data_IF_072063063249
#
_entry.id   IF_072063063249
#
_cell.length_a   1.000
_cell.length_b   1.000
_cell.length_c   1.000
_cell.angle_alpha   90.00
_cell.angle_beta   90.00
_cell.angle_gamma   90.00
#
_symmetry.space_group_name_H-M   'P 1'
#
loop_
_entity.id
_entity.type
_entity.pdbx_description
1 polymer ?
#
# COMPACT_ATOMS: atom_id res chain seq x y z
N UNK A 1 -7.85 25.77 -4.35
CA UNK A 1 -7.86 25.31 -2.70
C UNK A 1 -7.08 26.17 -2.11
N UNK A 2 -6.92 27.67 -1.98
CA UNK A 2 -6.32 28.55 -0.95
C UNK A 2 -7.32 29.98 -0.95
N UNK A 3 -8.94 29.66 -1.47
CA UNK A 3 -9.71 30.83 -1.37
C UNK A 3 -10.47 31.36 -0.24
N UNK A 4 -10.00 30.68 1.08
CA UNK A 4 -10.81 30.59 2.05
C UNK A 4 -10.12 31.09 3.43
N UNK A 5 -9.41 31.60 3.86
CA UNK A 5 -7.55 31.89 4.59
C UNK A 5 -8.20 32.97 5.40
N UNK A 6 -8.84 33.66 5.14
CA UNK A 6 -8.72 35.25 5.60
C UNK A 6 -7.21 36.41 5.70
N UNK A 7 -6.41 35.68 4.99
CA UNK A 7 -5.03 35.97 4.77
C UNK A 7 -5.24 37.32 3.60
N UNK A 8 -3.78 37.82 3.31
CA UNK A 8 -4.02 38.97 2.55
C UNK A 8 -3.83 38.01 1.09
N UNK A 9 -3.98 39.42 -0.08
CA UNK A 9 -3.88 38.35 -1.62
C UNK A 9 -2.19 38.25 -1.81
N UNK A 10 -1.30 38.72 -1.32
CA UNK A 10 -0.39 38.72 -1.27
C UNK A 10 0.58 37.45 -0.66
N UNK A 11 0.05 37.11 0.43
CA UNK A 11 0.70 35.78 0.94
C UNK A 11 -0.72 34.64 -0.06
N UNK A 12 -1.64 34.52 -0.38
CA UNK A 12 -1.96 33.35 -0.90
C UNK A 12 -1.43 33.10 -2.41
N UNK A 13 -1.28 34.57 -2.77
CA UNK A 13 0.23 33.94 -4.14
C UNK A 13 1.20 33.40 -3.73
N UNK A 14 1.82 33.78 -2.72
CA UNK A 14 2.89 33.22 -2.16
C UNK A 14 2.52 31.48 -1.73
N UNK A 15 1.42 31.17 -1.30
CA UNK A 15 1.86 30.16 -0.63
C UNK A 15 1.06 29.17 -1.98
N UNK A 16 -0.07 29.62 -3.10
CA UNK A 16 0.03 29.12 -4.15
C UNK A 16 1.32 28.58 -5.09
N UNK A 17 2.41 29.83 -4.78
CA UNK A 17 3.90 29.48 -5.57
C UNK A 17 4.43 28.51 -4.27
N UNK A 18 4.08 28.62 -3.43
CA UNK A 18 4.84 27.45 -2.65
C UNK A 18 4.12 25.98 -2.83
N UNK A 19 3.14 25.86 -3.30
CA UNK A 19 2.65 24.86 -3.48
C UNK A 19 3.35 24.33 -4.56
N UNK A 20 3.01 24.69 -5.67
CA UNK A 20 3.85 24.43 -7.16
C UNK A 20 4.98 24.30 -7.10
N UNK A 21 5.92 24.50 -6.32
CA UNK A 21 7.18 24.41 -6.36
C UNK A 21 7.00 23.06 -5.18
N UNK A 22 5.79 22.51 -4.20
CA UNK A 22 6.29 21.23 -3.47
C UNK A 22 6.06 20.60 -4.51
N UNK A 23 5.00 20.83 -5.65
CA UNK A 23 4.72 19.59 -6.81
C UNK A 23 5.83 19.22 -7.08
N UNK A 24 6.26 19.98 -8.00
CA UNK A 24 7.81 19.90 -8.73
C UNK A 24 8.79 19.47 -8.10
N UNK A 25 8.72 19.66 -6.87
CA UNK A 25 9.41 18.92 -6.12
C UNK A 25 10.28 17.29 -5.88
N UNK A 26 8.45 17.05 -6.21
CA UNK A 26 8.13 15.28 -6.36
C UNK A 26 7.97 15.13 -7.22
N UNK A 27 7.79 15.70 -7.95
CA UNK A 27 7.63 14.96 -9.94
C UNK A 27 8.06 13.88 -10.01
N UNK A 28 9.54 13.51 -9.59
CA UNK A 28 10.62 12.60 -10.21
C UNK A 28 10.60 11.28 -9.17
N UNK A 29 10.25 11.48 -7.85
CA UNK A 29 10.54 10.85 -6.98
C UNK A 29 9.15 9.84 -7.08
N UNK A 30 9.39 8.33 -7.08
CA UNK A 30 8.26 7.08 -7.05
C UNK A 30 7.87 6.87 -5.78
N UNK A 31 6.87 6.50 -5.01
CA UNK A 31 6.45 5.79 -4.43
C UNK A 31 6.30 4.13 -4.84
N UNK A 32 7.20 3.34 -3.97
CA UNK A 32 7.25 1.90 -5.08
C UNK A 32 6.78 0.85 -3.62
N UNK A 33 5.38 0.30 -3.70
CA UNK A 33 5.13 -0.58 -2.90
C UNK A 33 5.56 -2.01 -2.83
N UNK A 34 5.86 -2.72 -1.49
CA UNK A 34 6.55 -3.62 -1.71
C UNK A 34 5.93 -4.73 -0.36
N UNK A 35 6.57 -5.84 -0.25
CA UNK A 35 6.32 -6.52 0.89
C UNK A 35 7.39 -7.69 1.28
N UNK A 36 7.09 -8.09 2.80
CA UNK A 36 7.85 -9.00 2.98
C UNK A 36 7.48 -10.71 3.14
N UNK A 37 7.82 -11.28 2.51
CA UNK A 37 7.05 -13.11 3.04
C UNK A 37 8.11 -13.27 3.43
N UNK A 38 7.57 -14.90 4.24
CA UNK A 38 6.24 -15.13 4.36
C UNK A 38 5.18 -14.12 4.95
N UNK A 39 3.68 -14.39 4.30
CA UNK A 39 2.71 -13.73 5.25
C UNK A 39 2.51 -14.32 6.64
N UNK A 40 1.89 -13.76 7.78
CA UNK A 40 1.78 -13.33 9.16
C UNK A 40 1.13 -12.36 9.64
N UNK A 41 1.38 -12.75 10.84
CA UNK A 41 0.20 -11.74 11.36
C UNK A 41 0.59 -10.29 11.57
N UNK A 42 1.79 -10.13 11.50
CA UNK A 42 2.61 -8.40 11.80
C UNK A 42 2.55 -8.26 9.67
N UNK A 43 2.83 -9.62 8.91
CA UNK A 43 2.69 -9.12 7.70
C UNK A 43 2.45 -8.09 7.12
N UNK A 44 2.86 -6.86 6.27
CA UNK A 44 2.51 -5.35 5.84
C UNK A 44 2.73 -5.18 4.58
N UNK A 45 1.74 -4.24 3.52
CA UNK A 45 2.41 -3.69 2.24
C UNK A 45 3.19 -2.42 2.82
N UNK A 46 4.23 -2.19 2.32
CA UNK A 46 4.92 -0.85 2.77
C UNK A 46 5.45 -0.25 1.65
N UNK A 47 5.74 1.09 1.83
CA UNK A 47 6.02 2.10 0.33
C UNK A 47 7.52 2.32 0.67
N UNK A 48 8.66 2.40 -0.34
CA UNK A 48 9.79 3.20 -0.13
C UNK A 48 9.72 4.35 -1.29
N UNK A 49 10.65 5.12 -1.29
CA UNK A 49 10.97 6.05 -1.99
C UNK A 49 11.77 5.74 -2.97
N UNK A 50 11.94 5.51 -4.44
CA UNK A 50 13.11 5.63 -5.27
C UNK A 50 13.28 6.81 -5.85
N UNK A 51 14.77 7.82 -5.58
CA UNK A 51 14.97 8.54 -6.51
C UNK A 51 16.08 8.57 -7.40
N UNK A 52 15.78 9.09 -8.92
CA UNK A 52 16.62 9.19 -9.56
C UNK A 52 17.41 9.70 -9.58
N UNK A 53 18.82 9.15 -10.03
CA UNK A 53 20.06 9.50 -10.24
C UNK A 53 20.47 11.02 -10.79
N UNK A 54 19.01 11.66 -11.22
CA UNK A 54 19.48 13.08 -11.73
C UNK A 54 18.58 14.02 -10.44
N UNK A 55 18.68 13.56 -9.48
CA UNK A 55 17.89 14.40 -8.51
C UNK A 55 18.87 14.37 -7.55
N UNK A 56 20.11 14.89 -7.73
CA UNK A 56 21.08 14.78 -6.35
C UNK A 56 21.44 16.51 -6.14
N UNK A 57 21.50 16.93 -5.48
CA UNK A 57 21.68 18.23 -5.04
C UNK A 57 23.39 18.51 -5.09
N UNK A 58 23.55 19.76 -6.09
CA UNK A 58 24.68 19.88 -6.16
C UNK A 58 25.11 21.26 -6.26
N UNK A 59 24.42 22.12 -4.99
CA UNK A 59 24.91 23.07 -4.79
C UNK A 59 25.18 23.14 -3.15
N UNK A 60 25.83 24.49 -2.82
CA UNK A 60 25.71 23.95 -1.41
C UNK A 60 24.83 24.92 -0.72
N UNK A 61 24.00 24.26 0.15
CA UNK A 61 22.83 25.04 1.17
C UNK A 61 22.99 25.26 2.48
N UNK A 62 23.11 25.84 3.34
CA UNK A 62 23.35 26.48 4.72
C UNK A 62 22.38 25.54 5.46
N UNK A 63 23.09 24.78 6.60
CA UNK A 63 22.80 23.86 7.60
C UNK A 63 21.02 23.61 7.88
N UNK A 64 20.45 24.63 7.94
CA UNK A 64 19.38 25.58 8.36
C UNK A 64 18.60 25.25 7.08
N UNK A 65 19.11 24.82 6.12
CA UNK A 65 17.89 24.42 5.11
C UNK A 65 17.71 22.99 5.34
N UNK A 66 19.12 22.11 5.37
CA UNK A 66 18.92 20.60 5.58
C UNK A 66 18.01 20.30 6.60
N UNK A 67 18.33 21.29 7.50
CA UNK A 67 17.83 20.56 8.75
C UNK A 67 16.00 20.90 9.02
N UNK A 68 15.76 21.47 8.31
CA UNK A 68 14.35 22.04 8.21
C UNK A 68 13.59 21.16 6.93
N UNK A 69 14.42 20.29 5.72
CA UNK A 69 13.65 19.52 5.18
C UNK A 69 14.01 17.95 6.15
N UNK A 70 14.79 17.88 6.72
CA UNK A 70 14.67 17.10 7.63
C UNK A 70 13.55 16.47 8.77
N UNK A 71 12.55 18.02 9.21
CA UNK A 71 11.98 17.89 9.75
C UNK A 71 10.45 17.20 9.25
N UNK A 72 10.52 16.88 7.80
CA UNK A 72 9.16 16.62 7.18
C UNK A 72 9.01 16.39 5.83
N UNK A 73 10.15 16.33 5.26
CA UNK A 73 10.80 15.80 3.73
C UNK A 73 11.44 14.42 3.90
N UNK A 74 11.16 13.46 2.55
CA UNK A 74 11.62 12.28 2.92
C UNK A 74 13.27 12.05 2.40
N UNK A 75 13.44 12.57 1.85
CA UNK A 75 14.54 12.88 0.56
C UNK A 75 15.43 14.24 0.86
N UNK A 76 16.46 14.11 0.85
CA UNK A 76 17.40 15.46 -0.24
C UNK A 76 17.76 15.67 -1.53
N UNK A 77 16.69 16.85 -2.20
CA UNK A 77 16.97 16.84 -3.61
C UNK A 77 17.13 18.42 -4.18
N UNK A 78 17.78 18.67 -4.99
CA UNK A 78 18.21 20.00 -5.13
C UNK A 78 16.71 20.88 -5.61
N UNK A 79 15.61 20.45 -5.96
CA UNK A 79 14.52 21.34 -6.29
C UNK A 79 13.83 21.40 -4.45
N UNK A 80 13.83 20.31 -3.64
CA UNK A 80 13.69 20.59 -2.56
C UNK A 80 14.46 21.73 -1.39
N UNK A 81 15.57 21.31 -1.49
CA UNK A 81 16.68 22.67 -1.10
C UNK A 81 16.49 23.73 -1.28
N UNK A 82 16.08 23.88 -2.77
CA UNK A 82 16.41 25.41 -3.33
C UNK A 82 15.07 25.88 -3.06
N UNK A 83 14.02 25.37 -2.90
CA UNK A 83 12.47 25.64 -2.55
C UNK A 83 12.33 26.47 -0.95
N UNK A 84 13.55 25.58 0.05
CA UNK A 84 13.48 25.76 1.24
C UNK A 84 14.29 26.91 1.48
N UNK A 85 15.00 27.29 0.46
CA UNK A 85 15.90 28.57 0.49
C UNK A 85 14.58 29.70 0.30
N UNK A 86 14.77 29.66 -1.18
CA UNK A 86 13.43 30.50 -1.55
C UNK A 86 12.02 30.50 -0.46
N UNK A 87 11.55 30.19 0.22
CA UNK A 87 10.76 30.31 1.40
C UNK A 87 11.18 31.37 2.76
N UNK A 88 12.60 31.16 3.11
CA UNK A 88 13.42 32.13 3.65
C UNK A 88 13.87 33.14 3.48
N UNK A 89 13.74 33.48 1.75
CA UNK A 89 14.63 34.82 1.43
C UNK A 89 13.30 36.30 2.22
N UNK A 90 13.97 36.95 2.88
CA UNK A 90 13.72 38.28 3.39
C UNK A 90 12.42 37.72 4.06
N UNK A 91 12.81 36.70 5.19
CA UNK A 91 12.28 36.86 6.33
C UNK A 91 12.88 36.84 7.39
N UNK A 92 12.81 36.85 8.75
CA UNK A 92 13.18 37.36 10.07
C UNK A 92 14.48 35.82 10.22
N UNK A 93 15.36 36.67 10.73
CA UNK A 93 16.90 35.86 10.55
C UNK A 93 16.72 34.76 11.69
N UNK A 94 15.56 34.28 13.05
CA UNK A 94 15.35 33.68 13.71
C UNK A 94 13.96 32.67 13.04
N UNK A 95 13.80 32.69 11.83
CA UNK A 95 12.57 32.33 11.41
C UNK A 95 12.43 30.42 11.01
N UNK A 96 13.88 30.14 10.70
CA UNK A 96 14.31 28.66 10.72
C UNK A 96 14.47 28.26 11.63
N UNK A 97 14.77 28.18 12.88
CA UNK A 97 14.81 28.13 14.16
C UNK A 97 13.70 28.22 14.74
N UNK A 98 12.55 29.48 14.80
CA UNK A 98 11.29 29.12 14.91
C UNK A 98 10.53 28.06 14.46
N UNK A 99 10.22 28.01 12.94
CA UNK A 99 10.25 26.77 12.19
C UNK A 99 10.26 25.37 12.87
N UNK A 100 11.41 24.94 12.75
CA UNK A 100 11.57 24.05 13.31
C UNK A 100 11.62 23.43 14.47
N UNK A 101 11.16 24.50 15.82
CA UNK A 101 11.10 24.18 17.22
C UNK A 101 9.12 24.12 16.86
N UNK A 102 8.67 24.38 16.47
CA UNK A 102 7.06 24.60 15.90
C UNK A 102 6.77 23.53 15.47
N UNK A 103 8.04 22.76 14.11
CA UNK A 103 7.30 21.16 13.53
C UNK A 103 7.69 20.26 14.41
N UNK A 104 8.37 20.46 15.80
CA UNK A 104 8.32 19.15 16.25
C UNK A 104 6.90 18.21 16.77
N UNK A 105 7.23 17.61 16.64
CA UNK A 105 5.78 16.01 16.35
C UNK A 105 4.44 16.68 17.51
N UNK A 106 5.10 16.74 18.93
CA UNK A 106 4.33 16.80 20.29
C UNK A 106 3.50 18.27 19.61
N UNK A 107 4.13 19.02 19.33
CA UNK A 107 3.16 20.30 19.25
C UNK A 107 2.36 20.31 18.36
N UNK A 108 1.97 19.88 17.27
CA UNK A 108 1.52 19.67 16.19
C UNK A 108 0.15 18.96 16.13
N UNK A 109 -0.02 18.08 17.13
CA UNK A 109 -0.96 17.04 17.46
C UNK A 109 -1.80 17.84 18.61
N UNK A 110 -1.67 18.52 19.15
CA UNK A 110 -2.01 19.34 20.69
C UNK A 110 -2.94 20.22 20.18
N UNK A 111 -3.57 20.45 19.01
CA UNK A 111 -3.82 22.07 18.34
C UNK A 111 -5.64 21.54 18.54
N UNK A 112 -6.49 22.20 20.12
CA UNK A 112 -7.02 22.43 20.52
C UNK A 112 -7.24 24.25 21.10
N UNK A 113 -5.61 24.58 21.88
CA UNK A 113 -5.91 25.49 22.70
C UNK A 113 -5.90 27.01 21.75
N UNK A 114 -6.65 27.94 22.43
CA UNK A 114 -6.84 28.80 21.28
C UNK A 114 -5.53 29.70 21.68
N UNK A 115 -4.65 29.86 22.21
CA UNK A 115 -3.67 30.19 22.45
C UNK A 115 -2.19 29.97 21.78
N UNK A 116 -2.96 29.20 20.91
CA UNK A 116 -1.87 29.11 19.72
C UNK A 116 -1.43 29.98 18.30
N UNK A 117 -1.83 30.85 18.57
CA UNK A 117 -1.92 31.99 17.18
C UNK A 117 -0.50 32.14 16.66
N UNK A 118 -0.52 31.96 15.54
CA UNK A 118 1.27 32.11 14.87
C UNK A 118 1.51 33.79 15.09
N UNK A 119 2.56 33.82 15.69
CA UNK A 119 3.12 35.40 15.96
C UNK A 119 3.10 35.84 14.29
N UNK A 120 2.63 37.16 14.12
CA UNK A 120 2.43 37.99 12.90
C UNK A 120 3.31 37.58 12.10
N UNK A 121 5.11 38.12 12.67
CA UNK A 121 6.12 37.63 12.00
C UNK A 121 6.79 36.63 11.38
N UNK A 122 6.00 35.70 11.57
CA UNK A 122 6.44 33.92 11.47
C UNK A 122 5.32 33.62 10.53
N UNK A 123 3.67 34.41 10.38
CA UNK A 123 3.22 33.42 9.34
C UNK A 123 3.17 33.47 8.17
N UNK A 124 4.26 34.05 7.55
CA UNK A 124 4.41 34.23 6.11
C UNK A 124 5.01 33.27 6.15
N UNK A 125 6.36 32.76 6.68
CA UNK A 125 6.92 31.61 6.88
C UNK A 125 6.48 30.18 6.88
N UNK A 126 5.66 30.15 7.98
CA UNK A 126 4.76 29.22 8.54
C UNK A 126 3.90 28.79 7.25
N UNK A 127 2.88 29.33 6.81
CA UNK A 127 2.16 29.23 5.51
C UNK A 127 2.64 28.95 4.13
N UNK A 128 3.53 29.58 3.38
CA UNK A 128 4.86 28.94 2.47
C UNK A 128 5.16 27.51 2.66
N UNK A 129 5.80 27.25 4.02
CA UNK A 129 5.88 25.84 4.30
C UNK A 129 5.10 24.89 4.43
N UNK A 130 4.27 25.14 4.89
CA UNK A 130 3.03 24.16 4.82
C UNK A 130 2.32 23.96 3.74
N UNK A 131 1.98 25.09 2.77
CA UNK A 131 1.49 25.00 1.19
C UNK A 131 2.81 24.20 0.57
N UNK A 132 4.11 24.45 0.64
CA UNK A 132 5.00 23.48 0.26
C UNK A 132 4.66 21.92 0.59
N UNK A 133 4.81 21.29 1.65
CA UNK A 133 4.53 20.20 2.83
C UNK A 133 3.51 19.72 1.80
N UNK A 134 2.15 20.44 1.66
CA UNK A 134 0.96 20.01 1.13
C UNK A 134 0.78 19.63 -0.22
N UNK A 135 1.76 20.39 -1.37
CA UNK A 135 1.88 20.49 -3.12
C UNK A 135 2.80 19.19 -2.77
N UNK A 136 3.66 19.46 -2.22
CA UNK A 136 4.71 17.42 -2.36
C UNK A 136 3.79 16.17 -2.25
N UNK A 137 3.47 16.25 -1.04
CA UNK A 137 2.44 15.19 -0.71
C UNK A 137 1.75 14.37 -1.34
N UNK A 138 0.72 15.60 -1.71
CA UNK A 138 0.10 15.51 -3.19
C UNK A 138 0.38 14.99 -4.64
N UNK A 139 1.34 15.47 -4.63
CA UNK A 139 2.01 14.98 -6.14
C UNK A 139 2.53 13.71 -6.17
N UNK A 140 3.59 13.42 -4.53
CA UNK A 140 4.18 12.11 -3.85
C UNK A 140 2.75 10.96 -4.22
N UNK A 141 1.56 11.47 -3.50
CA UNK A 141 0.67 10.44 -3.11
C UNK A 141 -0.03 10.22 -4.45
N UNK A 142 -0.46 11.08 -5.44
CA UNK A 142 -1.13 11.08 -6.29
C UNK A 142 -0.87 10.42 -7.82
N UNK A 143 0.68 9.32 -7.23
CA UNK A 143 1.19 8.51 -8.08
C UNK A 143 0.73 7.05 -7.94
N UNK A 144 0.01 6.97 -6.69
CA UNK A 144 -0.76 5.66 -6.16
C UNK A 144 -2.02 5.68 -6.55
N UNK A 145 -2.53 6.62 -6.18
CA UNK A 145 -3.93 6.62 -6.91
C UNK A 145 -4.28 6.77 -8.03
N UNK A 146 -5.86 5.15 -7.68
CA UNK A 146 -6.72 5.34 -8.78
C UNK A 146 -7.76 6.29 -8.91
N UNK A 147 -8.27 7.18 -9.54
CA UNK A 147 -9.19 7.87 -9.78
C UNK A 147 -10.54 7.10 -10.68
N UNK A 148 -9.97 5.73 -10.95
CA UNK A 148 -11.32 5.23 -11.96
C UNK A 148 -12.51 5.52 -11.65
N UNK A 149 -12.85 4.93 -10.27
CA UNK A 149 -14.23 5.02 -9.48
C UNK A 149 -14.18 6.43 -9.24
N UNK A 150 -13.69 7.81 -9.49
CA UNK A 150 -14.20 8.76 -8.49
C UNK A 150 -14.07 10.25 -9.23
N UNK A 151 -15.27 10.70 -9.49
CA UNK A 151 -15.48 12.12 -10.41
C UNK A 151 -14.68 13.08 -9.94
N UNK A 152 -13.74 13.46 -10.33
CA UNK A 152 -12.57 14.37 -10.05
C UNK A 152 -12.85 15.62 -9.96
N UNK A 153 -13.65 16.58 -10.25
CA UNK A 153 -14.10 17.80 -9.63
C UNK A 153 -14.86 17.98 -8.49
N UNK A 154 -14.66 16.88 -7.59
CA UNK A 154 -15.52 17.25 -6.40
C UNK A 154 -14.71 16.94 -4.66
N UNK A 155 -13.12 16.42 -5.18
CA UNK A 155 -12.27 15.52 -4.37
C UNK A 155 -12.08 16.55 -3.10
N UNK A 156 -12.03 17.48 -2.99
CA UNK A 156 -11.44 18.46 -2.19
C UNK A 156 -12.34 18.88 -1.00
N UNK A 157 -12.57 17.66 -0.39
CA UNK A 157 -12.99 17.66 1.35
C UNK A 157 -12.32 17.60 2.69
N UNK A 158 -11.51 17.33 2.41
CA UNK A 158 -10.21 16.29 3.30
C UNK A 158 -9.90 17.76 4.31
N UNK A 159 -9.49 17.69 5.33
CA UNK A 159 -8.73 18.33 6.44
C UNK A 159 -7.63 18.78 6.32
N UNK A 160 -7.23 19.49 5.30
CA UNK A 160 -5.56 20.10 4.70
C UNK A 160 -5.49 21.17 4.09
N UNK A 161 -6.32 22.31 5.08
CA UNK A 161 -5.90 23.74 4.91
C UNK A 161 -5.36 24.14 5.64
N UNK A 162 -5.22 25.52 5.52
CA UNK A 162 -4.11 26.49 5.92
C UNK A 162 -4.28 26.50 7.57
N UNK A 163 -4.64 25.62 8.53
CA UNK A 163 -5.00 25.77 10.02
C UNK A 163 -4.67 24.51 10.44
N UNK A 164 -4.69 23.32 8.57
CA UNK A 164 -4.56 22.57 9.69
C UNK A 164 -3.15 21.96 9.77
N UNK A 165 -3.00 22.27 11.21
CA UNK A 165 -1.66 21.96 12.09
C UNK A 165 -1.53 20.21 12.04
N UNK A 166 -3.02 19.44 12.07
CA UNK A 166 -2.67 17.83 12.36
C UNK A 166 -2.41 17.13 10.30
N UNK A 167 -2.71 17.66 10.07
CA UNK A 167 -2.67 16.99 8.53
C UNK A 167 -1.18 17.31 8.42
N UNK A 168 -0.37 18.69 9.09
CA UNK A 168 1.01 19.15 8.69
C UNK A 168 1.72 17.92 9.51
N UNK A 169 1.45 17.72 10.54
CA UNK A 169 2.41 16.64 11.99
C UNK A 169 1.65 15.24 10.85
N UNK A 170 0.82 15.09 10.26
CA UNK A 170 1.12 13.33 9.52
C UNK A 170 1.72 13.25 8.39
N UNK A 171 2.03 14.67 7.62
CA UNK A 171 2.82 14.74 6.20
C UNK A 171 4.17 14.61 6.82
N UNK A 172 4.51 15.28 8.15
CA UNK A 172 6.03 15.55 8.71
C UNK A 172 6.57 14.08 9.37
N UNK A 173 5.22 13.36 9.82
CA UNK A 173 5.60 11.50 10.26
C UNK A 173 5.76 10.97 9.03
N UNK A 174 5.19 11.01 7.91
CA UNK A 174 4.92 10.25 6.92
C UNK A 174 6.79 10.46 6.35
N UNK A 175 7.08 11.66 6.30
CA UNK A 175 8.80 11.76 5.68
C UNK A 175 9.25 11.37 6.59
N UNK A 176 9.47 11.27 7.93
CA UNK A 176 10.44 10.76 8.43
C UNK A 176 10.26 9.58 8.95
N UNK A 177 9.40 8.49 8.62
CA UNK A 177 9.16 7.23 8.66
C UNK A 177 9.99 7.16 7.21
N UNK A 178 9.36 7.48 6.14
CA UNK A 178 10.27 7.66 4.72
C UNK A 178 11.57 7.70 4.89
N UNK A 179 12.41 8.34 5.55
CA UNK A 179 13.86 8.72 5.14
C UNK A 179 14.55 7.95 6.64
N UNK A 180 13.96 7.62 7.79
CA UNK A 180 14.73 7.30 8.92
C UNK A 180 14.19 5.56 8.95
N UNK A 181 13.36 4.97 8.86
CA UNK A 181 12.98 3.59 8.89
C UNK A 181 13.05 3.12 6.91
N UNK A 182 13.01 4.11 6.22
CA UNK A 182 13.35 3.76 4.43
C UNK A 182 12.21 3.43 4.02
N UNK A 183 11.31 3.19 4.61
CA UNK A 183 10.12 2.47 4.50
C UNK A 183 8.62 3.31 5.46
N UNK A 184 7.77 3.25 4.41
CA UNK A 184 6.13 3.42 5.44
C UNK A 184 5.11 2.75 5.13
N UNK A 185 4.11 2.53 6.07
CA UNK A 185 3.40 0.95 5.80
C UNK A 185 2.25 1.79 4.96
N UNK A 186 1.41 0.89 4.13
CA UNK A 186 0.39 1.10 3.90
C UNK A 186 -1.28 1.42 4.56
N UNK A 187 -0.97 0.95 6.23
CA UNK A 187 -1.80 1.80 6.80
C UNK A 187 -1.73 3.72 6.80
N UNK A 188 -0.38 3.54 7.31
CA UNK A 188 0.25 5.35 6.97
C UNK A 188 -0.73 5.90 6.19
N UNK A 189 -0.80 5.27 4.58
CA UNK A 189 -0.74 6.11 3.54
C UNK A 189 -1.89 6.19 3.55
N UNK A 190 -2.95 4.90 3.67
CA UNK A 190 -4.67 5.02 3.81
C UNK A 190 -5.02 6.31 4.95
N UNK A 191 -4.08 6.51 5.86
CA UNK A 191 -4.95 7.45 7.12
C UNK A 191 -4.33 8.86 6.07
N UNK A 192 -3.19 9.18 5.91
CA UNK A 192 -3.02 10.70 4.65
C UNK A 192 -4.42 10.72 4.15
N UNK A 193 -4.50 9.64 3.15
CA UNK A 193 -5.25 9.69 2.05
C UNK A 193 -6.80 9.67 2.49
N UNK A 194 -7.05 9.20 3.63
CA UNK A 194 -8.48 9.06 4.25
C UNK A 194 -8.53 11.03 5.13
N UNK A 195 -7.63 11.51 5.56
CA UNK A 195 -7.23 13.02 5.88
C UNK A 195 -7.45 13.70 4.93
N UNK A 196 -7.00 13.20 3.58
CA UNK A 196 -7.28 14.32 2.43
C UNK A 196 -8.40 14.11 1.68
N UNK A 197 -9.22 13.07 1.81
CA UNK A 197 -10.03 13.12 0.47
C UNK A 197 -11.24 12.34 1.31
N UNK A 198 -11.53 11.75 2.59
CA UNK A 198 -12.52 11.31 3.18
C UNK A 198 -12.94 12.28 4.26
N UNK A 199 -12.09 12.82 4.58
CA UNK A 199 -11.61 14.54 5.49
C UNK A 199 -11.77 14.10 6.90
N UNK A 200 -11.68 12.66 7.22
CA UNK A 200 -11.65 11.96 8.53
C UNK A 200 -10.02 11.80 9.10
N UNK A 201 -9.87 12.79 10.02
CA UNK A 201 -8.88 13.19 10.98
C UNK A 201 -8.68 11.85 11.82
N UNK A 202 -7.60 10.78 11.04
CA UNK A 202 -6.73 9.81 11.37
C UNK A 202 -5.57 10.08 12.92
N UNK A 203 -5.90 10.13 13.50
CA UNK A 203 -4.50 9.70 14.45
C UNK A 203 -3.52 9.32 14.33
N UNK A 204 -1.90 9.20 13.75
CA UNK A 204 -1.52 8.41 13.61
C UNK A 204 -0.31 8.25 14.59
N UNK A 205 0.08 6.91 15.25
CA UNK A 205 1.19 7.28 16.09
C UNK A 205 2.00 5.93 15.56
N UNK A 206 3.55 6.66 15.96
CA UNK A 206 4.77 5.65 14.89
C UNK A 206 4.46 4.46 15.50
N UNK A 207 3.91 3.99 16.32
CA UNK A 207 3.71 2.47 16.89
C UNK A 207 2.48 1.57 17.09
N UNK A 208 1.57 2.28 15.96
CA UNK A 208 0.34 1.97 16.04
C UNK A 208 0.14 1.41 14.65
N UNK A 209 0.84 0.81 14.33
CA UNK A 209 0.74 -0.35 12.78
C UNK A 209 -0.50 -0.81 13.06
N UNK A 210 -1.29 -0.59 11.88
CA UNK A 210 -2.86 -1.62 12.06
C UNK A 210 -2.43 -2.33 10.46
N UNK A 211 -1.66 -3.52 10.50
CA UNK A 211 -1.24 -3.93 9.25
C UNK A 211 -2.22 -4.88 8.77
N UNK A 212 -3.36 -5.09 9.27
CA UNK A 212 -4.79 -5.29 8.49
C UNK A 212 -5.39 -4.75 7.90
N UNK A 213 -4.78 -3.27 7.82
CA UNK A 213 -6.04 -1.89 7.52
C UNK A 213 -6.17 -1.93 5.64
N UNK A 214 -6.95 -2.45 5.26
CA UNK A 214 -7.29 -2.61 3.50
C UNK A 214 -7.88 -1.36 3.14
N UNK A 215 -8.47 -0.26 3.93
CA UNK A 215 -9.17 0.74 3.65
C UNK A 215 -9.98 1.54 4.27
N UNK A 216 -10.32 2.80 4.39
CA UNK A 216 -11.45 3.73 5.16
C UNK A 216 -12.77 4.04 4.93
N UNK A 217 -13.70 3.50 4.63
CA UNK A 217 -15.17 3.94 4.59
C UNK A 217 -15.08 5.53 4.65
N UNK A 218 -15.92 5.87 3.79
CA UNK A 218 -16.65 7.18 4.10
C UNK A 218 -17.59 8.23 2.92
N UNK A 219 -17.08 8.92 3.09
CA UNK A 219 -18.14 9.86 1.89
C UNK A 219 -17.52 9.88 0.61
N UNK A 220 -16.04 9.58 0.80
CA UNK A 220 -15.23 9.36 -0.26
C UNK A 220 -14.26 8.14 0.28
N UNK A 221 -14.68 6.64 -0.18
CA UNK A 221 -13.78 6.01 0.57
C UNK A 221 -12.50 5.75 -0.14
N UNK A 222 -11.82 5.21 1.04
CA UNK A 222 -10.46 5.13 0.55
C UNK A 222 -9.51 3.33 0.34
N UNK A 223 -9.76 2.97 -0.63
CA UNK A 223 -9.72 1.80 -0.30
C UNK A 223 -8.15 1.34 -1.25
N UNK A 224 -7.69 0.06 -0.90
CA UNK A 224 -6.39 -1.11 -1.47
C UNK A 224 -7.18 -0.95 -2.80
N UNK A 225 -6.60 -0.88 -4.07
CA UNK A 225 -6.95 -1.21 -5.38
C UNK A 225 -7.74 -2.72 -5.99
N UNK A 226 -6.51 -3.98 -5.09
CA UNK A 226 -7.49 -5.03 -5.44
C UNK A 226 -8.91 -5.56 -4.47
N UNK A 227 -9.14 -4.23 -3.85
CA UNK A 227 -10.42 -5.05 -3.45
C UNK A 227 -11.38 -3.91 -4.59
N UNK A 228 -11.27 -3.67 -5.79
CA UNK A 228 -12.09 -2.76 -6.98
C UNK A 228 -11.67 -3.71 -7.89
N UNK A 229 -10.53 -4.03 -8.44
CA UNK A 229 -10.02 -4.57 -9.41
C UNK A 229 -8.90 -6.17 -9.08
N UNK A 230 -9.02 -6.98 -9.34
CA UNK A 230 -8.50 -8.38 -9.50
C UNK A 230 -7.65 -8.05 -10.18
N UNK A 231 -5.62 -8.10 -9.79
CA UNK A 231 -4.85 -8.04 -10.70
C UNK A 231 -3.62 -8.69 -10.06
N UNK A 232 -2.68 -8.78 -11.49
CA UNK A 232 -1.66 -9.61 -10.81
C UNK A 232 -0.14 -8.77 -11.34
N UNK A 233 -0.28 -7.59 -11.81
CA UNK A 233 0.28 -6.71 -11.99
C UNK A 233 0.80 -5.76 -10.55
N UNK A 234 2.08 -6.16 -10.15
CA UNK A 234 2.74 -5.65 -8.25
C UNK A 234 2.27 -4.13 -8.66
N UNK A 235 2.44 -3.19 -9.39
CA UNK A 235 2.22 -1.81 -9.61
C UNK A 235 1.27 -1.48 -9.13
N UNK A 236 -0.56 -2.25 -10.13
CA UNK A 236 -1.52 -2.04 -9.69
C UNK A 236 -1.89 -2.68 -7.73
N UNK A 237 -1.80 -3.48 -7.20
CA UNK A 237 -1.68 -4.24 -6.21
C UNK A 237 -1.03 -3.25 -4.85
N UNK A 238 -0.14 -2.68 -5.50
CA UNK A 238 0.12 -1.37 -4.78
C UNK A 238 -0.45 -0.02 -4.42
N UNK A 239 -1.83 0.29 -5.50
CA UNK A 239 -2.25 1.23 -5.46
C UNK A 239 -3.39 1.20 -5.15
N UNK A 240 -3.90 2.88 -4.33
CA UNK A 240 -5.01 3.41 -3.66
C UNK A 240 -6.34 3.67 -4.50
N UNK A 241 -7.56 2.92 -4.37
CA UNK A 241 -8.72 3.69 -5.29
C UNK A 241 -9.37 4.51 -4.50
N UNK A 242 -10.02 5.53 -5.01
CA UNK A 242 -10.75 6.29 -4.08
C UNK A 242 -11.89 5.88 -4.78
N UNK A 243 -13.47 5.89 -4.32
CA UNK A 243 -14.62 5.50 -4.81
C UNK A 243 -15.73 6.47 -3.68
N UNK A 244 -16.53 6.92 -4.43
CA UNK A 244 -17.16 8.11 -4.50
C UNK A 244 -18.78 7.11 -3.98
N UNK A 245 -18.96 6.06 -4.30
CA UNK A 245 -20.20 4.98 -4.21
C UNK A 245 -19.85 4.06 -3.55
N UNK A 246 -20.97 3.78 -2.39
CA UNK A 246 -21.28 2.96 -1.29
C UNK A 246 -20.86 1.47 -2.25
N UNK A 247 -20.01 1.04 -1.76
CA UNK A 247 -20.07 -0.44 -1.93
C UNK A 247 -20.68 -1.80 -0.88
N UNK A 248 -21.65 -1.94 -1.21
CA UNK A 248 -23.17 -2.61 -1.10
C UNK A 248 -22.64 -3.61 0.50
N UNK A 249 -21.47 -4.40 -0.37
CA UNK A 249 -20.85 -5.74 0.52
C UNK A 249 -20.20 -5.37 1.36
N UNK A 250 -19.64 -4.11 1.56
CA UNK A 250 -18.09 -3.34 2.30
C UNK A 250 -19.07 -2.48 3.73
N UNK A 251 -18.63 -3.06 5.09
CA UNK A 251 -19.26 -1.91 6.09
C UNK A 251 -17.61 -2.06 6.88
N UNK A 252 -17.80 -0.51 7.17
CA UNK A 252 -16.14 -0.81 8.55
C UNK A 252 -17.26 -1.45 9.63
N UNK A 253 -15.85 -1.71 10.47
CA UNK A 253 -15.84 -2.53 11.66
C UNK A 253 -15.96 -1.54 13.02
N UNK A 254 -15.44 -0.06 12.56
CA UNK A 254 -15.48 1.02 13.49
C UNK A 254 -16.27 2.16 13.10
N UNK A 255 -16.38 2.63 13.89
CA UNK A 255 -16.74 3.96 13.96
C UNK A 255 -15.97 5.08 12.73
N UNK A 256 -15.04 4.64 13.20
CA UNK A 256 -13.73 5.71 12.45
C UNK A 256 -13.93 5.19 10.37
N UNK A 257 -14.85 3.86 10.70
CA UNK A 257 -14.44 4.26 9.21
C UNK A 257 -13.70 2.74 8.57
N UNK A 258 -12.84 2.41 9.24
CA UNK A 258 -11.71 1.10 9.07
C UNK A 258 -12.05 0.01 8.80
N UNK A 259 -12.04 -0.67 7.69
CA UNK A 259 -11.67 -1.76 6.96
C UNK A 259 -10.66 -2.66 7.42
N UNK A 260 -10.60 -3.67 8.30
CA UNK A 260 -9.70 -4.39 8.07
C UNK A 260 -9.88 -5.68 7.71
N UNK A 261 -9.34 -6.15 7.17
CA UNK A 261 -8.98 -7.63 6.50
C UNK A 261 -8.78 -8.33 7.44
N UNK A 262 -9.74 -10.34 7.51
CA UNK A 262 -10.36 -10.74 7.90
C UNK A 262 -9.21 -11.86 7.90
N UNK A 263 -8.58 -13.24 8.77
CA UNK A 263 -7.90 -14.02 8.77
C UNK A 263 -8.01 -15.28 7.26
N UNK A 264 -9.46 -15.29 6.94
CA UNK A 264 -9.79 -15.54 6.08
C UNK A 264 -10.10 -17.37 6.23
N UNK A 265 -10.16 -18.13 5.38
CA UNK A 265 -10.15 -19.51 5.67
C UNK A 265 -11.38 -20.46 5.71
N UNK A 266 -11.99 -20.13 4.28
CA UNK A 266 -13.22 -21.29 4.05
C UNK A 266 -12.79 -22.59 3.46
N UNK A 267 -11.74 -22.67 3.31
CA UNK A 267 -10.93 -24.29 2.46
C UNK A 267 -10.41 -25.17 3.32
N UNK A 268 -10.89 -26.40 3.35
CA UNK A 268 -9.72 -27.55 3.53
C UNK A 268 -8.52 -27.95 2.97
N UNK A 269 -7.65 -28.11 3.64
CA UNK A 269 -6.62 -28.72 2.93
C UNK A 269 -6.12 -29.98 3.25
N UNK A 270 -5.53 -30.89 2.17
CA UNK A 270 -5.69 -32.23 2.38
C UNK A 270 -4.08 -32.21 1.39
N UNK A 271 -3.57 -33.68 1.98
CA UNK A 271 -2.30 -34.05 1.29
C UNK A 271 -3.04 -34.79 0.25
N UNK A 272 -1.81 -35.11 -1.16
CA UNK A 272 -2.08 -35.39 -1.63
C UNK A 272 -1.95 -37.07 -2.07
N UNK A 273 -2.71 -37.56 -2.18
CA UNK A 273 -2.65 -39.22 -2.39
C UNK A 273 -2.35 -39.63 -3.43
N UNK A 274 -1.73 -41.09 -3.23
CA UNK A 274 -1.00 -41.65 -4.27
C UNK A 274 -1.31 -41.60 -5.87
N UNK A 275 -2.82 -41.15 -6.14
CA UNK A 275 -3.44 -40.61 -7.50
C UNK A 275 -3.24 -39.39 -8.26
N UNK A 276 -2.93 -38.64 -6.78
CA UNK A 276 -2.81 -37.39 -7.37
C UNK A 276 -1.52 -36.55 -8.04
N UNK A 277 -0.39 -37.55 -7.84
CA UNK A 277 0.95 -37.99 -7.89
C UNK A 277 1.21 -37.84 -9.78
N UNK A 278 0.82 -37.10 -10.74
CA UNK A 278 0.91 -36.86 -12.19
C UNK A 278 2.06 -36.01 -12.22
N UNK A 279 3.32 -36.84 -12.28
CA UNK A 279 4.41 -36.11 -12.30
C UNK A 279 4.80 -35.72 -14.14
N UNK A 280 5.83 -34.80 -14.00
CA UNK A 280 6.64 -34.16 -15.28
C UNK A 280 5.82 -33.94 -16.67
N UNK A 281 5.60 -32.45 -16.75
CA UNK A 281 5.89 -31.76 -17.60
C UNK A 281 4.77 -30.69 -17.57
N UNK A 282 4.55 -29.52 -16.57
CA UNK A 282 3.24 -29.02 -16.03
C UNK A 282 3.65 -27.82 -17.38
N UNK A 283 3.07 -27.71 -17.94
CA UNK A 283 2.98 -26.65 -19.22
C UNK A 283 2.35 -25.27 -18.36
N UNK A 284 2.30 -23.98 -18.49
CA UNK A 284 1.29 -23.17 -17.88
C UNK A 284 0.04 -23.99 -19.10
N UNK A 285 -1.57 -23.73 -18.41
CA UNK A 285 -2.74 -24.15 -18.68
C UNK A 285 -3.37 -23.10 -18.08
N UNK A 286 -4.63 -22.59 -18.94
CA UNK A 286 -5.71 -22.12 -18.67
C UNK A 286 -6.38 -22.69 -17.47
N UNK A 287 -7.11 -22.03 -16.91
CA UNK A 287 -8.26 -22.57 -15.90
C UNK A 287 -9.28 -23.74 -17.18
N UNK A 288 -9.87 -24.67 -16.57
CA UNK A 288 -11.35 -25.25 -16.62
C UNK A 288 -12.45 -24.19 -16.83
N UNK A 289 -12.53 -23.40 -15.70
CA UNK A 289 -13.57 -22.64 -15.37
C UNK A 289 -13.51 -21.12 -14.90
N UNK A 290 -14.28 -20.56 -15.40
CA UNK A 290 -13.97 -18.83 -15.30
C UNK A 290 -14.00 -18.59 -13.88
N UNK A 291 -13.16 -18.23 -13.69
CA UNK A 291 -12.81 -17.95 -12.41
C UNK A 291 -13.01 -16.31 -12.28
N UNK A 292 -13.57 -16.05 -10.25
CA UNK A 292 -13.81 -14.48 -10.15
C UNK A 292 -13.72 -14.38 -9.18
N UNK A 293 -12.87 -13.33 -8.32
CA UNK A 293 -12.97 -12.72 -6.75
C UNK A 293 -13.44 -11.40 -6.73
N UNK A 294 -14.21 -11.21 -5.57
CA UNK A 294 -14.74 -10.06 -4.97
C UNK A 294 -14.66 -9.98 -3.60
N UNK A 295 -14.57 -8.58 -2.66
CA UNK A 295 -14.54 -8.69 -1.59
C UNK A 295 -15.89 -8.75 -1.21
N UNK A 296 -15.73 -9.09 0.11
CA UNK A 296 -17.10 -9.26 0.84
C UNK A 296 -16.96 -9.27 2.07
N UNK A 297 -17.65 -8.86 3.40
CA UNK A 297 -17.40 -8.84 4.81
C UNK A 297 -17.72 -10.33 5.34
N UNK A 298 -16.53 -10.76 5.69
CA UNK A 298 -16.82 -11.86 6.80
C UNK A 298 -18.16 -11.84 7.94
N UNK A 299 -19.01 -12.27 7.97
CA UNK A 299 -19.94 -12.12 8.79
C UNK A 299 -20.13 -13.72 8.82
N UNK A 300 -19.84 -13.82 10.10
CA UNK A 300 -20.35 -14.99 11.30
C UNK A 300 -20.95 -16.40 10.30
N UNK A 301 -19.70 -17.15 9.67
CA UNK A 301 -19.83 -18.35 9.50
C UNK A 301 -18.88 -19.29 9.93
N UNK A 302 -19.74 -19.84 11.23
CA UNK A 302 -18.81 -20.56 11.97
C UNK A 302 -18.05 -19.97 13.22
N UNK A 303 -19.01 -19.33 14.03
CA UNK A 303 -18.49 -18.80 15.55
C UNK A 303 -17.10 -18.07 16.01
N UNK A 304 -15.90 -17.89 15.01
CA UNK A 304 -14.72 -17.88 15.47
C UNK A 304 -14.25 -16.13 15.12
N UNK A 305 -13.81 -15.47 15.84
CA UNK A 305 -14.07 -14.22 15.58
C UNK A 305 -12.89 -13.37 14.63
N UNK A 306 -13.41 -13.30 13.35
CA UNK A 306 -12.84 -12.34 12.25
C UNK A 306 -13.80 -11.81 11.50
N UNK A 307 -13.97 -10.80 11.95
CA UNK A 307 -14.49 -9.31 11.75
C UNK A 307 -14.04 -8.71 10.52
N UNK A 308 -14.28 -9.15 9.48
CA UNK A 308 -13.38 -7.96 8.49
C UNK A 308 -13.72 -8.05 6.91
N UNK A 309 -12.80 -7.82 6.16
CA UNK A 309 -13.00 -8.19 4.79
C UNK A 309 -12.31 -9.37 4.40
N UNK A 310 -12.99 -10.15 3.60
CA UNK A 310 -12.64 -11.40 2.89
C UNK A 310 -12.55 -11.29 1.39
N UNK A 311 -11.70 -11.91 0.55
CA UNK A 311 -11.79 -12.15 -0.62
C UNK A 311 -12.63 -13.23 -1.16
N UNK A 312 -14.10 -13.37 -1.84
CA UNK A 312 -14.22 -14.41 -2.16
C UNK A 312 -13.96 -14.95 -3.39
N UNK A 313 -13.39 -16.40 -3.58
CA UNK A 313 -13.53 -17.33 -5.10
C UNK A 313 -14.26 -17.99 -5.41
N UNK A 314 -14.98 -17.29 -6.76
CA UNK A 314 -15.79 -18.69 -7.18
C UNK A 314 -14.55 -19.03 -8.87
N UNK A 315 -14.94 -20.65 -8.97
CA UNK A 315 -14.96 -21.35 -9.96
C UNK A 315 -16.08 -21.69 -10.82
N UNK A 316 -16.74 -21.05 -11.90
CA UNK A 316 -17.99 -20.87 -12.56
C UNK A 316 -18.84 -20.57 -11.91
N UNK A 317 -19.96 -21.00 -11.48
CA UNK A 317 -20.86 -20.54 -10.46
C UNK A 317 -20.68 -21.16 -9.21
N UNK A 318 -19.65 -21.78 -8.88
CA UNK A 318 -19.34 -22.07 -7.53
C UNK A 318 -18.56 -21.48 -6.55
N UNK A 319 -18.95 -21.39 -5.27
CA UNK A 319 -17.92 -20.20 -4.56
C UNK A 319 -17.24 -21.22 -3.75
N UNK A 320 -15.62 -21.30 -3.63
CA UNK A 320 -14.29 -22.04 -3.85
C UNK A 320 -14.74 -21.83 -1.83
N UNK A 321 -14.19 -20.75 -1.81
CA UNK A 321 -13.93 -20.33 -0.73
C UNK A 321 -13.37 -18.82 -0.17
N UNK A 322 -12.87 -18.41 0.89
CA UNK A 322 -12.49 -17.39 1.34
C UNK A 322 -11.25 -16.58 1.68
N UNK A 323 -10.31 -15.62 1.38
CA UNK A 323 -9.35 -15.17 1.57
C UNK A 323 -8.91 -14.02 2.10
N UNK A 324 -8.04 -13.90 2.92
CA UNK A 324 -7.78 -12.41 3.50
C UNK A 324 -7.02 -11.99 1.92
N UNK A 325 -7.42 -10.36 1.92
CA UNK A 325 -6.59 -10.24 0.57
C UNK A 325 -5.52 -9.27 0.95
N UNK A 326 -4.67 -9.12 2.02
CA UNK A 326 -3.56 -9.05 2.13
C UNK A 326 -2.49 -9.95 2.34
N UNK A 327 -2.95 -11.33 2.36
CA UNK A 327 -2.40 -12.45 2.13
C UNK A 327 -1.45 -12.44 0.62
N UNK A 328 -2.71 -12.47 -0.33
CA UNK A 328 -1.82 -12.37 -1.63
C UNK A 328 -1.12 -11.32 -2.03
N UNK A 329 -1.37 -10.02 -0.95
CA UNK A 329 -1.18 -8.56 -1.61
C UNK A 329 0.51 -8.96 -1.41
N UNK A 330 0.86 -9.65 -0.36
CA UNK A 330 2.08 -9.51 0.25
C UNK A 330 3.13 -10.67 -0.64
N UNK A 331 1.87 -11.86 -1.08
CA UNK A 331 2.69 -12.54 -2.15
C UNK A 331 3.26 -12.10 -3.48
N UNK A 332 2.02 -11.05 -4.23
CA UNK A 332 2.64 -10.26 -5.04
C UNK A 332 3.73 -9.48 -5.35
N UNK A 333 3.68 -8.79 -3.59
CA UNK A 333 4.89 -7.29 -3.67
C UNK A 333 6.07 -8.26 -3.22
N UNK A 334 5.82 -9.64 -2.64
CA UNK A 334 7.14 -9.66 -2.26
C UNK A 334 8.53 -10.21 -3.45
N UNK A 335 9.66 -10.09 -2.94
CA UNK A 335 11.00 -10.80 -3.68
C UNK A 335 10.88 -11.94 -4.29
N UNK A 336 10.20 -12.89 -3.85
CA UNK A 336 9.90 -13.86 -4.47
C UNK A 336 9.32 -13.81 -5.51
N UNK A 337 8.59 -12.98 -6.00
CA UNK A 337 7.95 -12.43 -7.27
C UNK A 337 8.84 -12.53 -8.21
N UNK A 338 10.26 -11.74 -8.11
CA UNK A 338 10.87 -10.70 -8.43
C UNK A 338 12.39 -11.31 -8.96
N UNK A 339 12.80 -12.35 -8.61
CA UNK A 339 13.99 -13.10 -8.87
C UNK A 339 13.84 -14.18 -9.89
N UNK A 340 14.73 -13.79 -11.22
CA UNK A 340 14.91 -15.36 -12.21
C UNK A 340 16.34 -15.62 -11.94
N UNK A 341 16.45 -17.23 -11.84
CA UNK A 341 17.11 -17.82 -11.35
C UNK A 341 17.17 -19.31 -12.75
N UNK A 342 18.20 -19.70 -13.53
CA UNK A 342 17.93 -20.22 -14.55
C UNK A 342 19.01 -21.80 -13.79
N UNK A 343 18.69 -22.68 -14.10
CA UNK A 343 18.67 -24.24 -14.01
C UNK A 343 17.86 -24.98 -14.72
N UNK A 344 18.50 -26.20 -15.63
CA UNK A 344 18.04 -27.19 -16.27
C UNK A 344 17.52 -28.41 -15.46
N UNK A 345 16.59 -28.84 -14.68
CA UNK A 345 16.41 -30.06 -14.19
C UNK A 345 14.68 -30.44 -14.64
N UNK A 346 14.49 -32.07 -14.87
CA UNK A 346 13.27 -32.57 -14.83
C UNK A 346 12.63 -32.67 -13.43
N UNK A 347 11.37 -32.16 -13.30
CA UNK A 347 10.91 -31.88 -11.76
C UNK A 347 9.66 -32.90 -11.33
N UNK A 348 10.00 -33.55 -10.41
CA UNK A 348 8.75 -34.15 -9.38
C UNK A 348 7.55 -33.39 -8.86
N UNK A 349 6.59 -32.60 -9.35
CA UNK A 349 5.44 -32.04 -8.16
C UNK A 349 4.11 -32.37 -8.51
N UNK A 350 3.24 -32.26 -7.91
CA UNK A 350 1.92 -32.73 -8.01
C UNK A 350 1.25 -31.37 -8.15
N UNK A 351 -0.11 -31.82 -8.85
CA UNK A 351 -0.81 -30.51 -9.78
C UNK A 351 -2.35 -30.57 -8.76
N UNK A 352 -2.35 -28.84 -8.73
CA UNK A 352 -3.61 -28.73 -7.95
C UNK A 352 -4.48 -28.22 -9.00
N UNK A 353 -5.43 -28.93 -9.12
CA UNK A 353 -6.79 -28.64 -10.33
C UNK A 353 -7.53 -27.97 -10.08
N UNK A 354 -8.15 -27.46 -10.56
CA UNK A 354 -9.92 -26.59 -10.59
C UNK A 354 -10.40 -27.91 -9.85
N UNK A 355 -10.67 -29.03 -10.25
CA UNK A 355 -11.83 -30.02 -9.12
C UNK A 355 -10.83 -30.16 -7.89
N UNK A 356 -9.92 -30.18 -7.62
CA UNK A 356 -9.74 -30.10 -6.19
C UNK A 356 -10.46 -29.11 -5.59
N UNK A 357 -10.12 -28.10 -5.98
CA UNK A 357 -11.14 -26.81 -5.66
C UNK A 357 -12.44 -26.43 -5.42
N UNK A 358 -12.80 -27.27 -6.15
CA UNK A 358 -14.34 -27.55 -6.71
C UNK A 358 -14.96 -27.81 -5.40
N UNK A 359 -14.17 -29.31 -4.98
CA UNK A 359 -14.53 -30.52 -4.13
C UNK A 359 -14.06 -29.68 -2.75
N UNK A 360 -13.61 -28.40 -2.84
CA UNK A 360 -13.39 -28.03 -0.98
C UNK A 360 -12.68 -28.63 -0.66
N UNK A 361 -11.39 -29.48 -1.04
CA UNK A 361 -10.45 -30.61 -0.90
C UNK A 361 -8.74 -30.13 -1.80
N UNK A 362 -8.37 -29.09 -1.04
CA UNK A 362 -7.44 -28.47 -1.79
C UNK A 362 -5.94 -28.91 -1.51
N UNK A 363 -5.16 -29.50 -2.37
CA UNK A 363 -3.63 -30.25 -2.05
C UNK A 363 -2.84 -29.15 -1.47
N UNK A 364 -2.50 -29.63 -0.37
CA UNK A 364 -1.13 -28.64 0.01
C UNK A 364 -0.09 -29.83 0.05
N UNK A 365 1.10 -29.41 -0.07
CA UNK A 365 2.89 -30.30 0.17
C UNK A 365 3.27 -30.71 1.58
N UNK A 366 3.31 -31.66 1.17
CA UNK A 366 3.59 -32.68 2.54
C UNK A 366 4.93 -33.19 2.60
N UNK A 367 5.52 -32.32 3.82
CA UNK A 367 7.04 -32.31 3.81
C UNK A 367 6.98 -33.76 4.64
N UNK A 368 6.44 -34.49 4.84
CA UNK A 368 6.98 -35.93 5.22
C UNK A 368 6.82 -37.18 4.39
N UNK A 369 6.47 -36.77 3.29
CA UNK A 369 6.25 -37.21 1.82
C UNK A 369 7.47 -36.97 0.65
N UNK A 370 8.64 -37.98 0.58
CA UNK A 370 9.79 -37.69 -0.07
C UNK A 370 9.04 -37.72 -1.85
N UNK A 371 9.49 -36.62 -2.41
CA UNK A 371 9.00 -36.54 -3.96
C UNK A 371 7.52 -35.95 -4.44
N UNK A 372 6.77 -35.34 -3.08
CA UNK A 372 5.27 -34.50 -3.28
C UNK A 372 6.04 -33.16 -2.37
N UNK A 373 6.74 -32.67 -2.06
CA UNK A 373 7.22 -31.55 -1.49
C UNK A 373 6.46 -30.22 -2.08
N UNK A 374 5.95 -30.26 -3.30
CA UNK A 374 5.44 -28.88 -3.96
C UNK A 374 4.26 -28.92 -4.68
N UNK A 375 3.65 -28.46 -4.92
CA UNK A 375 2.51 -28.59 -5.29
C UNK A 375 2.29 -27.09 -6.97
N UNK A 376 1.57 -27.56 -7.78
CA UNK A 376 1.62 -26.64 -8.96
C UNK A 376 0.19 -26.41 -9.36
N UNK A 377 0.04 -24.82 -9.44
CA UNK A 377 -1.59 -24.34 -9.92
C UNK A 377 -1.10 -23.93 -11.16
N UNK A 378 -2.41 -24.02 -12.03
CA UNK A 378 -2.33 -23.76 -13.25
C UNK A 378 -3.51 -22.50 -13.28
N UNK A 379 -2.98 -21.80 -13.72
CA UNK A 379 -3.81 -20.26 -13.71
C UNK A 379 -3.27 -19.13 -14.83
N UNK A 380 -2.83 -19.73 -16.16
CA UNK A 380 -2.35 -18.94 -17.46
C UNK A 380 -2.90 -17.87 -17.66
N UNK A 381 -3.50 -16.78 -17.78
CA UNK A 381 -4.02 -15.53 -18.43
C UNK A 381 -5.32 -15.85 -17.37
N UNK A 382 -5.55 -16.18 -15.88
CA UNK A 382 -6.38 -16.04 -15.36
C UNK A 382 -5.56 -14.88 -13.98
N UNK A 383 -6.01 -13.65 -13.83
CA UNK A 383 -5.31 -12.89 -13.08
C UNK A 383 -6.29 -13.28 -11.41
N UNK A 384 -7.76 -13.89 -11.90
CA UNK A 384 -8.57 -14.22 -10.78
C UNK A 384 -8.48 -15.54 -9.86
N UNK A 385 -7.91 -16.52 -10.85
CA UNK A 385 -7.54 -17.78 -10.07
C UNK A 385 -6.01 -17.60 -9.76
N UNK A 386 -4.97 -16.71 -10.35
CA UNK A 386 -3.13 -16.67 -9.62
C UNK A 386 -3.70 -15.44 -7.98
N UNK A 387 -4.50 -14.59 -8.18
CA UNK A 387 -5.18 -13.86 -7.10
C UNK A 387 -5.15 -14.81 -5.88
N UNK A 388 -6.52 -15.89 -6.12
CA UNK A 388 -6.93 -16.44 -5.24
C UNK A 388 -6.12 -17.52 -4.42
N UNK A 389 -5.31 -18.42 -5.38
CA UNK A 389 -4.39 -19.18 -5.37
C UNK A 389 -3.41 -18.47 -4.61
N UNK A 390 -2.99 -17.50 -4.54
CA UNK A 390 -1.70 -16.74 -4.22
C UNK A 390 -2.45 -16.55 -2.37
N UNK A 391 -3.26 -16.01 -2.63
CA UNK A 391 -4.08 -15.85 -0.99
C UNK A 391 -4.18 -16.81 0.01
N UNK A 392 -5.00 -18.41 -0.71
CA UNK A 392 -4.92 -19.11 0.39
C UNK A 392 -4.24 -19.69 0.90
N UNK A 393 -2.85 -20.14 -0.15
CA UNK A 393 -1.45 -20.11 0.68
C UNK A 393 -0.55 -19.64 1.27
N UNK A 394 -1.01 -18.36 0.53
CA UNK A 394 0.20 -17.59 1.64
C UNK A 394 -0.16 -16.99 3.43
N UNK A 395 -1.70 -17.59 3.44
CA UNK A 395 -2.20 -17.57 4.62
C UNK A 395 -1.80 -19.04 5.87
N UNK A 396 -1.01 -19.90 4.81
CA UNK A 396 -0.68 -21.08 5.62
C UNK A 396 0.60 -20.82 5.80
N UNK A 397 1.49 -19.57 5.31
CA UNK A 397 2.95 -19.30 5.34
C UNK A 397 3.55 -20.48 4.44
N UNK A 398 3.33 -21.07 3.63
CA UNK A 398 3.84 -21.32 2.30
C UNK A 398 4.83 -20.56 1.13
N UNK A 399 6.31 -20.94 1.03
CA UNK A 399 6.73 -20.27 -0.12
C UNK A 399 5.84 -20.66 -1.02
N UNK A 400 5.22 -19.12 -2.39
CA UNK A 400 4.69 -19.40 -3.37
C UNK A 400 5.39 -18.42 -4.48
N UNK A 401 5.37 -19.03 -5.30
CA UNK A 401 6.35 -18.67 -6.69
C UNK A 401 5.36 -18.69 -7.45
N UNK A 402 5.71 -17.57 -8.52
CA UNK A 402 4.47 -17.14 -9.43
C UNK A 402 5.22 -17.06 -10.97
N UNK A 403 4.99 -17.85 -11.73
CA UNK A 403 5.35 -18.24 -13.36
C UNK A 403 4.36 -17.59 -13.95
N UNK A 404 4.79 -16.17 -14.59
CA UNK A 404 3.98 -15.69 -16.17
C UNK A 404 4.33 -16.68 -17.38
N UNK A 405 5.77 -17.07 -17.48
CA UNK A 405 5.95 -17.87 -18.74
C UNK A 405 6.28 -18.94 -18.63
N UNK A 406 6.34 -19.89 -19.26
CA UNK A 406 7.61 -21.33 -19.40
C UNK A 406 8.55 -21.25 -19.16
N UNK A 407 9.33 -19.81 -19.76
CA UNK A 407 10.63 -20.20 -19.05
C UNK A 407 11.00 -19.26 -17.20
N UNK A 408 10.29 -18.88 -17.24
CA UNK A 408 10.13 -18.20 -15.22
C UNK A 408 9.49 -19.76 -14.65
N UNK A 409 8.89 -20.68 -15.13
CA UNK A 409 8.27 -21.65 -14.28
C UNK A 409 9.38 -22.17 -13.90
N UNK A 410 10.70 -23.13 -14.50
CA UNK A 410 11.61 -23.64 -14.06
C UNK A 410 12.65 -22.85 -12.70
N UNK A 411 12.66 -21.26 -13.30
CA UNK A 411 12.80 -20.32 -12.17
C UNK A 411 12.27 -20.05 -10.88
N UNK A 412 10.75 -20.37 -10.77
CA UNK A 412 10.14 -20.21 -9.79
C UNK A 412 10.36 -21.30 -9.64
N UNK A 413 10.24 -22.65 -9.58
CA UNK A 413 10.48 -24.49 -9.52
C UNK A 413 11.81 -24.36 -8.52
N UNK A 414 12.76 -23.56 -9.04
CA UNK A 414 13.72 -23.83 -8.46
C UNK A 414 14.03 -23.05 -6.80
N UNK A 415 13.17 -22.29 -6.65
CA UNK A 415 12.94 -21.58 -5.84
C UNK A 415 12.50 -22.34 -4.63
N UNK A 416 11.27 -22.78 -5.40
CA UNK A 416 9.94 -23.56 -4.26
C UNK A 416 11.19 -24.42 -4.07
N UNK A 417 12.04 -25.59 -4.55
CA UNK A 417 12.78 -26.61 -4.43
C UNK A 417 13.72 -26.13 -3.21
N UNK A 418 14.13 -24.94 -3.46
CA UNK A 418 15.30 -24.83 -2.30
C UNK A 418 14.65 -24.33 -1.07
N UNK A 419 13.39 -24.52 -0.68
CA UNK A 419 12.68 -24.33 0.90
C UNK A 419 12.32 -25.62 1.13
N UNK A 420 12.69 -26.86 0.54
CA UNK A 420 12.02 -27.82 0.67
C UNK A 420 10.06 -28.56 0.81
N UNK A 421 9.24 -26.98 0.53
CA UNK A 421 8.33 -27.42 0.33
C UNK A 421 7.63 -25.79 -0.42
N UNK A 422 6.31 -25.87 -0.71
CA UNK A 422 5.64 -24.58 -1.38
C UNK A 422 4.89 -24.59 -2.41
N UNK A 423 4.24 -23.59 -3.22
CA UNK A 423 3.22 -23.46 -4.39
C UNK A 423 4.03 -22.82 -5.45
N UNK A 424 3.87 -23.33 -6.57
CA UNK A 424 4.29 -23.12 -7.98
C UNK A 424 2.83 -22.27 -8.97
N UNK A 425 2.74 -21.09 -9.01
CA UNK A 425 1.68 -20.62 -9.86
C UNK A 425 1.50 -20.21 -11.38
N UNK A 426 1.28 -21.52 -11.80
CA UNK A 426 2.00 -21.17 -13.84
C UNK A 426 0.41 -20.64 -14.51
#
# INVERSE_FOLDING_TARGET
MIYALGVSRELETAMFQAWQHGKVAADHLELVGKAEGPFGYTSEVYYNIYVPGGARVSRKYGPHIGLLANEGLPVDTEKILRTLDWILVGEAPDSSQWLRARLAQDKLFRVRSPDMQCEQRYKQVFYKYQAFIFGFYYQLLGQIISFENAYTADFFYGIWGTHSTSFLAMCTHLGRCLRKDEKATRSQILYILAAMYNGRCKTFYPNSTLPKLVGVIGQISVLTLPLIRITDDPKEISKIALVDVPIVDLIANSADGDLMASEGGGLRFEYPSENDHAVAITRPASPASRWTVYPCMSTVLNGDRTDGVVMAARCGKRLVGWFNPLAADVSFLSSAYVTESYSEETVVAFEVRDEHWEAGKILQPNPNQPGSEFGVVRSHGSSSMRYAAAGFYAERGEEIAIARTASEFSGAFDRVQAQDQGIVIA
#
